data_IF_602228632599
#
_entry.id   IF_602228632599
#
_cell.length_a   1.000
_cell.length_b   1.000
_cell.length_c   1.000
_cell.angle_alpha   90.00
_cell.angle_beta   90.00
_cell.angle_gamma   90.00
#
_symmetry.space_group_name_H-M   'P 1'
#
loop_
_entity.id
_entity.type
_entity.pdbx_description
1 polymer ?
#
# COMPACT_ATOMS: atom_id res chain seq x y z
N UNK A 1 -11.98 -16.84 -5.97
CA UNK A 1 -10.66 -16.68 -4.83
C UNK A 1 -9.76 -16.29 -5.98
N UNK A 2 -8.34 -15.76 -5.52
CA UNK A 2 -7.05 -14.97 -5.86
C UNK A 2 -7.25 -14.45 -6.64
N UNK A 3 -6.48 -13.14 -7.08
CA UNK A 3 -5.29 -12.28 -6.34
C UNK A 3 -5.22 -11.42 -5.99
N UNK A 4 -4.90 -10.78 -4.31
CA UNK A 4 -4.64 -9.30 -4.40
C UNK A 4 -3.21 -9.36 -4.95
N UNK A 5 -2.98 -8.80 -6.05
CA UNK A 5 -1.27 -8.37 -6.59
C UNK A 5 -1.26 -7.17 -5.60
N UNK A 6 -0.32 -7.62 -4.71
CA UNK A 6 0.59 -6.79 -3.78
C UNK A 6 1.22 -5.81 -5.02
N UNK A 7 0.68 -4.71 -4.51
CA UNK A 7 1.98 -3.16 -5.43
C UNK A 7 3.02 -3.52 -5.91
N UNK A 8 3.86 -4.35 -4.83
CA UNK A 8 5.51 -4.83 -5.22
C UNK A 8 5.26 -5.48 -6.84
N UNK A 9 4.15 -6.43 -7.29
CA UNK A 9 4.32 -7.08 -8.27
C UNK A 9 3.83 -6.24 -9.49
N UNK A 10 3.17 -4.77 -9.39
CA UNK A 10 2.73 -4.18 -10.00
C UNK A 10 4.30 -3.38 -10.48
N UNK A 11 4.40 -3.21 -9.38
CA UNK A 11 6.22 -1.98 -9.76
C UNK A 11 7.11 -3.21 -10.82
N UNK A 12 7.37 -4.32 -10.61
CA UNK A 12 8.39 -5.19 -11.08
C UNK A 12 7.60 -5.81 -12.38
N UNK A 13 6.44 -5.85 -12.66
CA UNK A 13 5.99 -6.06 -13.97
C UNK A 13 6.05 -4.94 -14.49
N UNK A 14 5.74 -3.61 -14.62
CA UNK A 14 6.44 -2.83 -15.24
C UNK A 14 7.51 -1.82 -15.54
N UNK A 15 8.32 -2.21 -14.56
CA UNK A 15 9.39 -2.24 -14.97
C UNK A 15 9.92 -2.92 -15.90
N UNK A 16 9.50 -4.12 -16.01
CA UNK A 16 9.81 -5.32 -17.19
C UNK A 16 9.09 -4.55 -18.56
N UNK A 17 7.93 -4.15 -18.57
CA UNK A 17 7.65 -3.21 -20.07
C UNK A 17 8.54 -2.15 -20.05
N UNK A 18 8.75 -1.34 -18.88
CA UNK A 18 9.60 -0.15 -19.42
C UNK A 18 10.57 -0.52 -20.50
N UNK A 19 11.37 -1.80 -20.29
CA UNK A 19 12.54 -2.33 -21.15
C UNK A 19 12.39 -2.50 -22.65
N UNK A 20 11.40 -2.83 -22.64
CA UNK A 20 11.11 -3.32 -24.40
C UNK A 20 9.97 -2.38 -25.03
N UNK A 21 9.91 -1.05 -23.94
CA UNK A 21 9.14 -0.34 -25.19
C UNK A 21 10.21 0.99 -25.73
N UNK A 22 9.92 1.68 -27.05
CA UNK A 22 10.46 2.73 -27.82
C UNK A 22 10.10 3.66 -27.48
N UNK A 23 10.38 3.91 -25.61
CA UNK A 23 9.90 5.10 -25.25
C UNK A 23 10.90 6.13 -24.19
N UNK A 24 10.62 7.52 -24.50
CA UNK A 24 10.85 8.51 -23.30
C UNK A 24 10.39 8.84 -21.93
N UNK A 25 12.09 7.89 -21.51
CA UNK A 25 11.93 7.51 -20.34
C UNK A 25 11.80 8.95 -19.06
N UNK A 26 10.48 8.92 -18.58
CA UNK A 26 10.58 10.48 -17.72
C UNK A 26 10.75 9.94 -16.26
N UNK A 27 11.28 11.10 -15.63
CA UNK A 27 11.50 10.46 -14.07
C UNK A 27 11.04 10.20 -13.18
N UNK A 28 11.34 9.27 -12.35
CA UNK A 28 10.61 8.76 -11.30
C UNK A 28 9.93 10.54 -9.65
N UNK A 29 9.04 10.89 -10.14
CA UNK A 29 8.93 11.65 -9.24
C UNK A 29 9.16 11.28 -7.87
N UNK A 30 10.26 12.21 -7.07
CA UNK A 30 11.04 11.65 -5.87
C UNK A 30 10.32 11.46 -4.69
N UNK A 31 8.70 11.76 -4.55
CA UNK A 31 7.30 11.40 -3.80
C UNK A 31 7.33 9.99 -3.66
N UNK A 32 7.23 9.13 -4.61
CA UNK A 32 7.46 7.93 -5.30
C UNK A 32 8.62 7.02 -4.84
N UNK A 33 10.20 7.68 -5.00
CA UNK A 33 10.81 6.86 -4.13
C UNK A 33 10.72 7.32 -2.62
N UNK A 34 10.41 8.39 -2.20
CA UNK A 34 10.82 8.39 -0.84
C UNK A 34 9.41 7.56 -0.16
N UNK A 35 8.41 7.59 -0.74
CA UNK A 35 7.50 6.30 -0.29
C UNK A 35 8.02 4.72 -0.12
N UNK A 36 8.57 4.49 -1.19
CA UNK A 36 9.04 3.38 -1.57
C UNK A 36 10.05 2.87 -0.33
N UNK A 37 11.04 3.96 -0.37
CA UNK A 37 11.98 3.98 0.62
C UNK A 37 11.30 3.55 2.37
N UNK A 38 10.46 4.78 2.38
CA UNK A 38 9.62 4.84 4.04
C UNK A 38 8.96 3.34 3.90
N UNK A 39 8.25 3.09 3.04
CA UNK A 39 7.80 1.15 3.25
C UNK A 39 8.36 0.60 3.84
N UNK A 40 9.77 1.07 3.10
CA UNK A 40 11.27 -0.34 3.48
C UNK A 40 11.54 -0.26 5.13
N UNK A 41 11.90 1.10 5.44
CA UNK A 41 11.89 1.74 6.99
C UNK A 41 11.33 1.10 7.73
N UNK A 42 9.81 1.39 7.34
CA UNK A 42 9.05 0.68 8.72
C UNK A 42 8.70 -0.58 8.48
N UNK A 43 8.88 -1.41 7.18
CA UNK A 43 8.90 -2.76 7.12
C UNK A 43 10.29 -3.60 7.76
N UNK A 44 11.28 -2.90 7.85
CA UNK A 44 12.56 -3.34 8.58
C UNK A 44 12.50 -3.29 9.97
N UNK A 45 11.73 -2.05 10.66
CA UNK A 45 11.76 -2.04 11.78
C UNK A 45 10.64 -2.98 12.31
N UNK A 46 9.72 -3.28 11.56
CA UNK A 46 8.46 -4.26 12.15
C UNK A 46 9.61 -5.69 12.25
N UNK A 47 9.56 -5.87 11.02
CA UNK A 47 10.53 -7.28 11.10
C UNK A 47 11.48 -7.79 12.65
N UNK A 48 12.36 -6.40 12.58
CA UNK A 48 13.47 -6.40 13.76
C UNK A 48 12.94 -6.69 15.06
N UNK A 49 11.64 -5.70 15.59
CA UNK A 49 10.53 -6.32 16.52
C UNK A 49 9.92 -7.25 16.65
N UNK A 50 9.69 -8.07 15.29
CA UNK A 50 8.77 -9.74 15.66
C UNK A 50 10.50 -10.68 15.93
N UNK A 51 11.09 -10.19 15.16
CA UNK A 51 12.42 -11.48 15.52
C UNK A 51 12.98 -11.21 17.04
N UNK A 52 12.63 -9.98 17.35
CA UNK A 52 13.39 -9.96 18.57
C UNK A 52 12.44 -10.73 19.83
N UNK A 53 10.89 -10.12 19.09
CA UNK A 53 10.07 -11.31 20.59
C UNK A 53 10.08 -12.51 20.09
N UNK A 54 10.53 -12.63 18.92
CA UNK A 54 10.82 -14.90 18.77
C UNK A 54 11.64 -14.73 19.59
N UNK A 55 12.96 -14.09 19.85
CA UNK A 55 14.17 -14.74 20.75
C UNK A 55 13.61 -14.66 22.27
N UNK A 56 12.96 -13.58 22.60
CA UNK A 56 13.23 -12.99 24.03
C UNK A 56 11.49 -12.54 24.46
N UNK A 57 10.67 -12.51 23.89
CA UNK A 57 9.00 -12.70 24.61
C UNK A 57 8.96 -11.19 24.43
N UNK A 58 8.44 -10.54 25.44
CA UNK A 58 7.91 -9.43 26.33
C UNK A 58 8.92 -8.81 26.55
N UNK A 59 9.88 -9.45 27.07
CA UNK A 59 11.34 -9.19 28.38
C UNK A 59 12.58 -9.16 27.24
N UNK A 60 12.35 -8.05 26.38
CA UNK A 60 13.96 -7.60 25.27
C UNK A 60 14.78 -8.01 26.28
N UNK A 61 15.97 -8.08 26.00
CA UNK A 61 17.44 -7.64 26.16
C UNK A 61 17.72 -6.54 26.17
N UNK A 62 18.86 -5.64 26.89
CA UNK A 62 19.41 -4.66 27.03
C UNK A 62 20.52 -4.29 25.21
N UNK A 63 20.58 -5.27 24.95
CA UNK A 63 21.16 -5.31 23.54
C UNK A 63 20.22 -4.86 23.04
N UNK A 64 18.93 -6.02 22.36
CA UNK A 64 18.12 -5.72 21.96
C UNK A 64 17.14 -4.49 21.89
N UNK A 65 17.12 -4.18 22.69
CA UNK A 65 16.48 -2.73 23.36
C UNK A 65 17.73 -1.48 22.73
N UNK A 66 18.72 -1.33 22.72
CA UNK A 66 19.53 -0.47 22.01
C UNK A 66 19.63 -0.57 20.74
N UNK A 67 19.57 -1.77 20.05
CA UNK A 67 19.32 -1.92 18.58
C UNK A 67 17.96 -1.63 18.06
N UNK A 68 17.16 -1.58 18.60
CA UNK A 68 15.64 -1.04 18.08
C UNK A 68 15.56 1.07 18.65
N UNK A 69 16.52 1.13 19.33
CA UNK A 69 16.54 2.54 19.53
C UNK A 69 17.46 3.40 19.47
N UNK A 70 18.64 2.26 18.40
CA UNK A 70 19.83 3.06 17.89
C UNK A 70 18.59 2.99 15.91
N UNK A 71 17.89 2.24 15.72
CA UNK A 71 17.58 1.67 14.33
C UNK A 71 16.47 2.41 14.53
N UNK A 72 15.45 3.70 15.52
CA UNK A 72 14.36 4.16 15.43
C UNK A 72 14.58 5.44 15.02
N UNK A 73 16.41 5.73 15.82
CA UNK A 73 16.69 7.16 15.08
C UNK A 73 16.87 6.66 13.95
N UNK A 74 18.48 6.03 13.24
CA UNK A 74 18.38 6.00 11.56
C UNK A 74 17.19 5.81 10.82
N UNK A 75 16.04 4.96 11.49
CA UNK A 75 15.03 5.15 10.51
C UNK A 75 14.25 6.13 10.36
N UNK A 76 14.17 7.39 11.67
CA UNK A 76 13.66 8.33 11.50
C UNK A 76 12.28 8.08 12.21
N UNK A 77 12.21 6.82 12.98
CA UNK A 77 10.56 5.81 13.27
C UNK A 77 9.93 6.75 14.29
N UNK A 78 8.51 7.58 14.51
CA UNK A 78 8.60 8.35 15.30
C UNK A 78 7.91 7.01 16.53
N UNK A 79 8.37 7.38 17.72
CA UNK A 79 8.09 7.24 18.80
C UNK A 79 7.51 6.19 19.52
N UNK A 80 5.74 6.91 18.90
CA UNK A 80 4.61 6.13 19.02
C UNK A 80 4.18 5.26 17.91
N UNK A 81 4.58 5.12 17.00
CA UNK A 81 4.75 4.27 16.14
C UNK A 81 5.68 2.59 16.61
N UNK A 82 7.00 2.77 16.85
CA UNK A 82 7.84 2.16 17.35
C UNK A 82 7.02 1.38 18.32
N UNK A 83 6.21 1.77 19.18
CA UNK A 83 5.59 1.16 20.32
C UNK A 83 4.46 0.38 19.53
N UNK A 84 3.96 0.82 18.73
CA UNK A 84 3.19 0.15 17.96
C UNK A 84 3.20 -0.86 17.39
N UNK A 85 4.45 -1.35 16.82
CA UNK A 85 5.21 -2.28 15.81
C UNK A 85 5.46 -3.25 16.99
N UNK A 86 5.73 -2.60 18.38
CA UNK A 86 6.30 -3.59 19.58
C UNK A 86 5.34 -4.57 20.43
N UNK A 87 4.31 -3.66 20.53
CA UNK A 87 2.72 -4.38 20.92
C UNK A 87 2.21 -5.19 19.61
N UNK A 88 2.12 -4.76 18.66
CA UNK A 88 1.74 -5.84 17.42
C UNK A 88 2.68 -6.93 17.06
N UNK A 89 3.83 -7.11 17.77
CA UNK A 89 5.01 -8.16 17.42
C UNK A 89 4.85 -8.82 18.56
N UNK A 90 4.13 -8.66 20.00
CA UNK A 90 4.09 -9.03 21.09
C UNK A 90 3.01 -10.21 21.04
N UNK A 91 1.84 -9.60 20.48
CA UNK A 91 0.10 -10.06 20.37
C UNK A 91 0.47 -10.93 19.24
N UNK A 92 1.25 -11.25 17.83
CA UNK A 92 1.42 -12.04 16.96
C UNK A 92 1.41 -12.99 16.92
N UNK A 93 0.61 -14.02 16.47
CA UNK A 93 0.49 -15.90 17.11
C UNK A 93 1.80 -16.20 16.22
N UNK A 94 2.34 -16.16 15.16
CA UNK A 94 3.56 -16.41 14.62
C UNK A 94 4.35 -16.53 15.67
N UNK A 95 4.39 -14.89 15.67
CA UNK A 95 5.68 -14.68 17.16
C UNK A 95 5.97 -15.56 18.67
N UNK A 96 4.18 -15.51 19.24
CA UNK A 96 4.50 -15.77 20.38
C UNK A 96 4.29 -17.65 20.36
N UNK A 97 3.69 -18.17 19.08
CA UNK A 97 4.17 -19.53 18.77
C UNK A 97 5.63 -20.04 18.63
N UNK A 98 6.29 -19.34 17.75
CA UNK A 98 7.82 -19.38 17.87
C UNK A 98 8.24 -19.32 18.69
N UNK A 99 8.11 -18.63 19.79
CA UNK A 99 8.63 -18.26 20.86
C UNK A 99 8.53 -19.51 21.70
N UNK A 100 7.23 -19.60 22.00
CA UNK A 100 6.79 -20.78 22.78
C UNK A 100 7.47 -22.36 22.38
N UNK A 101 7.67 -22.89 21.21
CA UNK A 101 7.93 -23.82 20.86
C UNK A 101 9.52 -24.35 20.90
N UNK A 102 10.66 -23.18 21.15
CA UNK A 102 11.82 -22.74 21.70
C UNK A 102 12.93 -22.98 20.39
N UNK A 103 11.83 -23.33 19.12
CA UNK A 103 12.41 -23.57 17.93
C UNK A 103 13.80 -23.17 17.54
N UNK A 104 14.15 -21.94 17.68
CA UNK A 104 15.10 -20.95 17.47
C UNK A 104 15.84 -21.32 18.54
N UNK A 105 16.29 -21.71 19.52
CA UNK A 105 17.25 -22.32 20.58
C UNK A 105 17.52 -23.69 20.07
N UNK A 106 16.98 -24.20 19.34
CA UNK A 106 17.54 -25.56 19.02
C UNK A 106 17.88 -25.86 17.33
N UNK A 107 18.34 -24.55 16.87
CA UNK A 107 18.65 -24.59 15.63
C UNK A 107 19.46 -25.55 14.47
N UNK A 108 20.36 -26.15 15.47
CA UNK A 108 21.04 -27.88 15.06
C UNK A 108 20.12 -28.85 14.95
N UNK A 109 18.57 -28.46 15.62
CA UNK A 109 17.94 -29.92 15.44
C UNK A 109 16.99 -29.57 13.93
N UNK A 110 17.34 -28.63 13.69
CA UNK A 110 16.57 -28.22 12.48
C UNK A 110 17.51 -28.24 10.80
N UNK A 111 17.08 -28.38 9.83
CA UNK A 111 17.70 -28.10 8.53
C UNK A 111 17.48 -26.79 8.12
N UNK A 112 18.17 -25.72 7.76
CA UNK A 112 17.80 -24.58 7.48
C UNK A 112 16.71 -24.78 6.51
N UNK A 113 16.34 -25.36 5.17
CA UNK A 113 16.19 -25.65 4.40
C UNK A 113 15.23 -24.32 3.40
N UNK A 114 15.64 -23.51 3.86
CA UNK A 114 15.74 -21.61 3.73
C UNK A 114 16.22 -21.89 2.35
N UNK A 115 15.53 -21.49 1.79
CA UNK A 115 16.17 -21.46 -0.07
C UNK A 115 16.50 -19.90 0.07
N UNK A 116 17.51 -19.60 0.40
CA UNK A 116 18.46 -18.40 0.27
C UNK A 116 18.43 -17.60 -0.51
N UNK A 117 17.77 -16.41 -1.24
CA UNK A 117 17.21 -15.97 -2.51
C UNK A 117 18.47 -15.29 -2.79
N UNK A 118 18.88 -15.85 -4.32
CA UNK A 118 20.25 -15.75 -4.32
C UNK A 118 20.38 -14.77 -4.83
N UNK A 119 21.45 -14.30 -4.26
CA UNK A 119 21.46 -12.59 -4.70
C UNK A 119 21.38 -12.05 -6.17
N UNK A 120 21.79 -13.74 -7.50
CA UNK A 120 21.82 -13.47 -8.60
C UNK A 120 20.63 -12.95 -9.08
N UNK A 121 19.49 -13.46 -8.33
CA UNK A 121 18.01 -13.07 -8.62
C UNK A 121 17.66 -12.06 -8.46
N UNK A 122 18.75 -11.02 -7.89
CA UNK A 122 18.16 -9.83 -7.03
C UNK A 122 18.93 -8.97 -8.91
N UNK A 123 19.83 -9.81 -9.48
CA UNK A 123 20.49 -9.40 -10.61
C UNK A 123 20.06 -9.03 -12.06
N UNK A 124 19.19 -9.72 -12.00
CA UNK A 124 17.97 -9.75 -13.33
C UNK A 124 17.07 -8.77 -13.49
N UNK A 125 17.06 -7.96 -12.24
CA UNK A 125 16.12 -6.51 -12.79
C UNK A 125 17.75 -5.85 -12.84
N UNK A 126 17.30 -5.06 -14.32
CA UNK A 126 18.32 -4.41 -15.25
C UNK A 126 18.12 -3.00 -13.80
N UNK A 127 19.53 -2.49 -13.57
CA UNK A 127 19.63 -1.35 -12.73
C UNK A 127 19.58 -0.37 -13.15
N UNK A 128 18.46 0.45 -12.68
CA UNK A 128 17.90 1.66 -12.72
C UNK A 128 19.08 2.49 -13.27
N UNK A 129 19.36 3.36 -14.37
CA UNK A 129 20.89 3.93 -14.14
C UNK A 129 20.46 5.11 -13.71
N UNK A 130 21.16 5.58 -12.42
CA UNK A 130 20.85 6.51 -11.39
C UNK A 130 22.00 7.70 -11.99
N UNK A 131 21.50 8.70 -12.56
CA UNK A 131 22.25 10.12 -12.69
C UNK A 131 22.32 10.97 -12.16
N UNK A 132 22.62 10.49 -10.94
CA UNK A 132 22.98 10.90 -9.67
C UNK A 132 22.22 12.51 -9.46
N UNK A 133 20.76 11.94 -9.58
CA UNK A 133 19.44 12.92 -9.12
C UNK A 133 18.31 12.43 -9.47
N UNK A 134 17.70 10.81 -10.21
CA UNK A 134 16.27 10.74 -10.95
C UNK A 134 16.85 9.04 -11.00
N UNK A 135 15.73 8.29 -10.45
CA UNK A 135 15.60 7.20 -10.89
C UNK A 135 14.46 7.03 -12.99
N UNK A 136 14.78 6.52 -13.21
CA UNK A 136 13.74 6.48 -14.63
C UNK A 136 12.58 5.59 -14.80
N UNK A 137 11.20 5.59 -15.23
CA UNK A 137 10.38 5.02 -15.28
C UNK A 137 9.70 5.27 -16.57
N UNK A 138 8.77 4.20 -17.19
CA UNK A 138 8.35 4.10 -18.38
C UNK A 138 7.02 5.11 -18.40
N UNK A 139 6.01 5.53 -19.22
CA UNK A 139 4.87 6.32 -19.02
C UNK A 139 3.88 5.18 -18.65
N UNK A 140 3.38 5.17 -17.18
CA UNK A 140 2.31 5.03 -16.99
C UNK A 140 1.23 6.34 -17.07
N UNK A 141 0.32 6.24 -17.07
CA UNK A 141 -0.57 7.76 -17.61
C UNK A 141 -0.92 7.69 -15.75
N UNK A 142 -0.63 8.65 -14.73
CA UNK A 142 -0.60 8.70 -13.87
C UNK A 142 -2.44 9.79 -13.72
N UNK A 143 -2.93 9.58 -13.03
CA UNK A 143 -4.41 9.92 -12.59
C UNK A 143 -4.23 11.19 -11.81
N UNK A 144 -4.12 12.08 -12.07
CA UNK A 144 -4.27 13.51 -11.29
C UNK A 144 -4.79 13.43 -10.10
N UNK A 145 -4.61 13.44 -8.65
CA UNK A 145 -5.08 14.17 -7.41
C UNK A 145 -4.45 15.25 -7.07
N UNK A 146 -5.44 15.54 -7.98
CA UNK A 146 -5.10 17.45 -7.19
C UNK A 146 -5.70 17.87 -5.82
N UNK A 147 -4.62 18.02 -4.67
CA UNK A 147 -4.78 19.23 -4.06
C UNK A 147 -5.88 19.37 -3.00
N UNK A 148 -5.65 19.39 -2.01
CA UNK A 148 -6.54 19.91 -0.78
C UNK A 148 -6.70 20.35 0.92
N UNK A 149 -5.25 21.06 0.36
CA UNK A 149 -5.01 21.68 2.04
C UNK A 149 -5.66 22.60 2.10
N UNK A 150 -6.73 22.39 3.40
CA UNK A 150 -7.00 23.58 4.57
C UNK A 150 -7.96 22.77 5.40
N UNK A 151 -7.12 23.27 6.57
CA UNK A 151 -7.94 23.34 7.85
C UNK A 151 -7.63 24.71 8.04
N UNK A 152 -9.01 25.34 8.65
CA UNK A 152 -9.01 25.56 9.92
C UNK A 152 -10.62 25.38 10.74
N UNK A 153 -11.06 25.27 12.45
CA UNK A 153 -11.58 25.45 13.40
C UNK A 153 -13.02 25.01 13.72
N UNK A 154 -13.13 24.52 14.64
CA UNK A 154 -14.58 25.19 15.47
C UNK A 154 -15.91 24.93 15.62
N UNK A 155 -15.72 24.27 16.61
CA UNK A 155 -17.73 24.39 17.44
C UNK A 155 -18.75 24.08 17.19
N UNK A 156 -19.14 23.38 18.25
CA UNK A 156 -20.42 23.44 18.81
C UNK A 156 -21.97 22.22 18.38
N UNK A 157 -21.89 21.48 19.09
CA UNK A 157 -23.22 20.98 19.42
C UNK A 157 -24.48 20.76 19.07
N UNK A 158 -25.37 19.89 18.92
CA UNK A 158 -26.61 19.77 18.38
C UNK A 158 -27.34 18.98 18.04
N UNK A 159 -28.61 17.92 18.58
CA UNK A 159 -29.28 17.34 18.30
C UNK A 159 -30.34 17.49 17.26
N UNK A 160 -30.71 16.65 16.19
CA UNK A 160 -31.84 15.78 15.72
C UNK A 160 -32.15 15.91 14.08
N UNK A 161 -32.26 14.86 13.74
CA UNK A 161 -32.96 14.96 12.75
C UNK A 161 -32.66 13.18 11.52
N UNK A 162 -32.51 12.06 12.21
CA UNK A 162 -32.78 10.74 11.52
C UNK A 162 -33.51 10.79 10.59
N UNK A 163 -33.03 10.41 9.34
CA UNK A 163 -33.20 9.73 8.25
C UNK A 163 -32.64 8.35 7.91
N UNK A 164 -33.55 6.90 8.34
CA UNK A 164 -33.10 5.69 8.44
C UNK A 164 -31.71 5.17 7.74
N UNK A 165 -30.88 4.67 8.81
CA UNK A 165 -29.75 4.26 8.42
C UNK A 165 -29.76 3.17 7.30
N UNK A 166 -29.86 3.07 5.85
CA UNK A 166 -29.44 2.09 5.35
C UNK A 166 -27.95 1.40 5.85
N UNK A 167 -28.11 0.48 5.77
CA UNK A 167 -26.93 -0.15 6.78
C UNK A 167 -26.10 0.02 5.97
N UNK A 168 -24.93 0.43 5.84
CA UNK A 168 -23.91 0.76 5.52
C UNK A 168 -23.41 -0.22 4.32
N UNK A 169 -23.38 -1.48 4.42
CA UNK A 169 -23.14 -2.42 3.23
C UNK A 169 -24.19 -2.16 2.09
N UNK A 170 -25.72 -1.95 2.24
CA UNK A 170 -26.41 -1.42 1.60
C UNK A 170 -25.92 -0.42 0.45
N UNK A 171 -25.50 0.75 1.44
CA UNK A 171 -24.97 1.70 0.26
C UNK A 171 -23.58 1.22 -0.64
N UNK A 172 -23.09 0.84 0.39
CA UNK A 172 -21.51 0.41 -0.33
C UNK A 172 -21.68 -0.45 -1.96
N UNK A 173 -22.99 -1.22 -1.60
CA UNK A 173 -23.33 -2.12 -2.68
C UNK A 173 -23.77 -1.21 -4.00
N UNK A 174 -24.72 -0.11 -3.04
CA UNK A 174 -25.34 0.49 -4.26
C UNK A 174 -24.12 1.51 -5.14
N UNK A 175 -23.25 2.15 -4.01
CA UNK A 175 -22.48 3.35 -4.91
C UNK A 175 -21.24 1.98 -5.73
N UNK A 176 -21.08 0.67 -5.12
CA UNK A 176 -20.38 0.28 -6.49
C UNK A 176 -20.90 0.02 -7.45
N UNK A 177 -22.72 -0.51 -7.40
CA UNK A 177 -23.27 -1.11 -8.87
C UNK A 177 -23.13 0.35 -9.58
N UNK A 178 -23.66 1.60 -9.11
CA UNK A 178 -23.37 2.83 -9.89
C UNK A 178 -21.81 3.12 -10.07
N UNK A 179 -21.15 2.73 -9.64
CA UNK A 179 -19.61 2.74 -10.23
C UNK A 179 -19.34 1.84 -11.47
N UNK A 180 -19.88 0.46 -11.45
CA UNK A 180 -19.58 0.00 -12.94
C UNK A 180 -20.47 0.07 -13.61
N UNK A 181 -21.38 0.77 -13.37
CA UNK A 181 -22.59 1.07 -14.86
C UNK A 181 -21.88 2.44 -15.31
N UNK A 182 -21.35 3.66 -14.52
CA UNK A 182 -20.21 4.61 -14.74
C UNK A 182 -19.15 4.26 -15.77
N UNK A 183 -18.46 3.10 -15.34
CA UNK A 183 -17.21 2.37 -15.96
C UNK A 183 -17.67 2.33 -17.74
N UNK A 184 -18.82 1.30 -17.50
CA UNK A 184 -19.37 0.86 -18.77
C UNK A 184 -19.71 2.01 -19.79
N UNK A 185 -21.05 2.90 -19.06
CA UNK A 185 -20.98 4.25 -19.60
C UNK A 185 -20.07 5.56 -20.19
N UNK A 186 -18.74 4.96 -19.53
CA UNK A 186 -18.07 5.61 -19.83
C UNK A 186 -17.12 5.02 -20.74
N UNK A 187 -17.05 3.96 -20.90
CA UNK A 187 -16.31 3.27 -21.92
C UNK A 187 -16.94 3.30 -22.86
N UNK A 188 -18.50 3.07 -23.26
CA UNK A 188 -19.72 3.47 -24.76
C UNK A 188 -19.48 4.81 -25.19
N UNK A 189 -18.87 5.81 -23.91
CA UNK A 189 -18.85 6.93 -24.56
C UNK A 189 -17.45 7.50 -25.21
N UNK A 190 -16.38 6.64 -24.31
CA UNK A 190 -15.20 7.07 -25.38
C UNK A 190 -15.01 5.76 -26.56
N UNK A 191 -15.79 5.07 -27.11
CA UNK A 191 -15.78 4.82 -28.41
C UNK A 191 -16.93 4.27 -28.93
N UNK A 192 -18.25 5.30 -28.63
CA UNK A 192 -19.01 5.71 -29.51
C UNK A 192 -18.79 6.08 -30.87
N UNK A 193 -19.14 5.33 -32.26
CA UNK A 193 -19.35 5.91 -33.32
C UNK A 193 -20.04 6.68 -33.60
N UNK A 194 -21.44 6.70 -33.34
CA UNK A 194 -22.33 8.02 -33.40
C UNK A 194 -22.96 9.03 -32.62
N UNK A 195 -23.07 10.25 -32.92
CA UNK A 195 -23.51 11.28 -32.18
C UNK A 195 -24.43 11.21 -31.08
N UNK A 196 -25.08 10.19 -31.83
CA UNK A 196 -26.70 9.75 -30.75
C UNK A 196 -26.64 8.66 -29.64
N UNK A 197 -25.48 7.80 -29.44
CA UNK A 197 -24.79 7.10 -28.86
C UNK A 197 -23.94 8.18 -27.82
N UNK A 198 -23.04 8.76 -27.76
CA UNK A 198 -22.34 9.80 -27.29
C UNK A 198 -23.33 10.45 -26.59
N UNK A 199 -24.53 10.75 -27.13
CA UNK A 199 -25.26 11.93 -26.30
C UNK A 199 -26.12 11.18 -25.05
N UNK A 200 -26.60 9.85 -25.95
CA UNK A 200 -26.89 8.91 -24.96
C UNK A 200 -26.23 8.28 -23.59
N UNK A 201 -25.26 7.94 -23.90
CA UNK A 201 -23.93 7.72 -22.70
C UNK A 201 -23.83 9.19 -21.68
N UNK A 202 -23.74 10.36 -21.95
CA UNK A 202 -23.81 11.54 -21.55
C UNK A 202 -24.52 11.88 -20.39
N UNK A 203 -26.38 11.61 -21.19
CA UNK A 203 -27.16 11.63 -20.42
C UNK A 203 -27.20 10.23 -19.47
N UNK A 204 -26.65 9.22 -19.09
CA UNK A 204 -26.72 8.02 -18.40
C UNK A 204 -25.90 8.71 -17.15
N UNK A 205 -24.35 9.10 -17.74
CA UNK A 205 -23.28 9.65 -16.91
C UNK A 205 -24.24 10.61 -15.93
N UNK A 206 -24.95 11.82 -16.71
CA UNK A 206 -25.47 13.11 -15.86
C UNK A 206 -26.48 12.33 -14.65
N UNK A 207 -27.34 10.80 -15.11
CA UNK A 207 -28.36 10.58 -14.12
C UNK A 207 -27.87 9.64 -12.97
N UNK A 208 -26.41 9.20 -13.72
CA UNK A 208 -25.75 8.41 -12.55
C UNK A 208 -24.91 9.30 -11.43
N UNK A 209 -24.63 10.52 -11.84
CA UNK A 209 -24.02 11.78 -11.36
C UNK A 209 -25.32 12.42 -10.03
N UNK A 210 -26.24 12.53 -10.46
CA UNK A 210 -27.12 12.95 -9.55
C UNK A 210 -27.57 12.27 -8.63
N UNK A 211 -27.51 10.60 -9.11
CA UNK A 211 -28.05 9.29 -8.23
C UNK A 211 -26.64 8.85 -6.97
N UNK A 212 -25.99 9.42 -7.18
CA UNK A 212 -24.66 9.05 -6.43
C UNK A 212 -24.73 10.96 -5.33
N UNK A 213 -25.24 12.07 -5.72
CA UNK A 213 -25.43 13.46 -4.90
C UNK A 213 -26.79 12.65 -3.95
N UNK A 214 -27.80 11.76 -4.57
CA UNK A 214 -28.95 11.70 -3.56
C UNK A 214 -28.79 10.28 -2.52
N UNK A 215 -27.80 9.74 -2.51
CA UNK A 215 -27.16 8.75 -1.33
C UNK A 215 -26.22 9.30 -0.57
#
# INVERSE_FOLDING_TARGET
>A
MSTTGSGRAAIYARAEEALNAPVTLRPVPSFELYKGAREEELCCYRSLCRVFSMHSGVQLTKQQKRILEDLQEELCVPPERAKMEMIAAQEDVLVTSVLASGVLKRREDFFDGVSDVPLASLSDGVVARDDKGSMFMPYAKTIRTEHGMAAPFAGVSGRRGQPGKTPNNVLLKSVEKIGHEIKIAGGKLLYAASPAERQASQQLLMQKREQLQQL
#
